data_IF_396853311225
#
_entry.id   IF_396853311225
#
_cell.length_a   1.000
_cell.length_b   1.000
_cell.length_c   1.000
_cell.angle_alpha   90.00
_cell.angle_beta   90.00
_cell.angle_gamma   90.00
#
_symmetry.space_group_name_H-M   'P 1'
#
loop_
_entity.id
_entity.type
_entity.pdbx_description
1 polymer ?
#
# COMPACT_ATOMS: atom_id res chain seq x y z
N UNK A 1 -8.48 5.78 -32.56
CA UNK A 1 -9.25 5.13 -31.06
C UNK A 1 -7.47 4.64 -30.43
N UNK A 2 -7.26 3.88 -31.22
CA UNK A 2 -5.95 3.75 -30.42
C UNK A 2 -4.93 4.57 -29.83
N UNK A 3 -4.76 5.92 -30.19
CA UNK A 3 -3.89 6.82 -29.79
C UNK A 3 -4.40 7.48 -28.48
N UNK A 4 -5.89 7.63 -28.26
CA UNK A 4 -6.55 7.51 -27.18
C UNK A 4 -6.06 7.29 -25.88
N UNK A 5 -6.58 5.80 -26.15
CA UNK A 5 -5.85 4.76 -25.34
C UNK A 5 -4.26 4.90 -24.55
N UNK A 6 -3.46 4.94 -25.73
CA UNK A 6 -1.98 5.46 -25.54
C UNK A 6 -2.03 6.59 -24.54
N UNK A 7 -2.13 7.38 -24.82
CA UNK A 7 -2.32 8.88 -24.45
C UNK A 7 -2.83 8.74 -22.92
N UNK A 8 -4.32 8.34 -22.96
CA UNK A 8 -4.50 8.00 -21.56
C UNK A 8 -3.85 7.77 -20.63
N UNK A 9 -3.06 6.13 -21.21
CA UNK A 9 -2.50 5.76 -20.61
C UNK A 9 -0.96 6.17 -19.82
N UNK A 10 -0.23 6.86 -20.91
CA UNK A 10 0.89 7.51 -20.72
C UNK A 10 0.44 8.68 -19.46
N UNK A 11 -0.62 9.72 -19.68
CA UNK A 11 -1.12 10.03 -18.66
C UNK A 11 -1.12 9.91 -17.18
N UNK A 12 -1.54 8.68 -16.98
CA UNK A 12 -1.88 8.17 -15.69
C UNK A 12 -0.52 7.70 -15.34
N UNK A 13 0.09 6.80 -15.92
CA UNK A 13 1.62 6.36 -15.41
C UNK A 13 2.46 7.84 -15.22
N UNK A 14 2.26 9.02 -15.76
CA UNK A 14 2.92 10.34 -15.40
C UNK A 14 2.62 10.80 -14.07
N UNK A 15 0.93 10.63 -14.03
CA UNK A 15 0.67 11.14 -12.76
C UNK A 15 1.08 10.50 -11.64
N UNK A 16 0.88 8.99 -11.86
CA UNK A 16 1.59 8.10 -10.54
C UNK A 16 3.09 8.37 -10.83
N UNK A 17 3.40 8.22 -11.35
CA UNK A 17 5.22 8.60 -11.18
C UNK A 17 5.05 9.90 -10.23
N UNK A 18 4.46 11.19 -10.62
CA UNK A 18 4.59 12.58 -9.83
C UNK A 18 4.08 12.26 -8.66
N UNK A 19 3.20 11.45 -8.25
CA UNK A 19 2.71 11.13 -7.16
C UNK A 19 3.16 10.26 -6.02
N UNK A 20 4.25 9.14 -6.55
CA UNK A 20 5.35 8.83 -6.35
C UNK A 20 6.23 9.38 -5.56
N UNK A 21 6.97 10.42 -7.01
CA UNK A 21 8.27 10.87 -6.50
C UNK A 21 8.18 12.16 -5.56
N UNK A 22 6.82 12.43 -5.26
CA UNK A 22 6.36 13.72 -4.23
C UNK A 22 5.60 12.88 -2.96
N UNK A 23 5.38 11.57 -2.90
CA UNK A 23 5.29 11.32 -1.92
C UNK A 23 6.41 11.42 -0.48
N UNK A 24 5.67 11.26 0.63
CA UNK A 24 6.81 11.59 1.92
C UNK A 24 7.10 10.45 1.92
N UNK A 25 8.44 9.99 2.79
CA UNK A 25 9.40 8.59 3.50
C UNK A 25 7.56 8.41 4.15
N UNK A 26 8.18 6.84 4.14
CA UNK A 26 7.63 6.08 5.56
C UNK A 26 7.50 6.83 6.82
N UNK A 27 8.51 6.87 7.34
CA UNK A 27 9.33 7.62 8.52
C UNK A 27 8.37 9.38 8.72
N UNK A 28 8.72 10.09 7.42
CA UNK A 28 7.70 11.56 7.90
C UNK A 28 6.58 10.77 7.76
N UNK A 29 5.49 10.10 7.07
CA UNK A 29 3.99 9.66 6.95
C UNK A 29 3.59 9.04 8.31
N UNK A 30 4.58 8.18 8.87
CA UNK A 30 4.10 7.18 10.05
C UNK A 30 5.56 7.15 10.55
N UNK A 31 5.99 7.92 11.91
CA UNK A 31 6.95 7.78 12.21
C UNK A 31 7.18 6.67 13.19
N UNK A 32 6.47 5.87 13.60
CA UNK A 32 6.16 5.09 14.41
C UNK A 32 6.69 3.18 14.14
N UNK A 33 6.31 3.95 12.73
CA UNK A 33 6.47 2.39 11.92
C UNK A 33 7.92 2.47 11.58
N UNK A 34 8.49 1.18 11.76
CA UNK A 34 9.53 0.68 11.72
C UNK A 34 9.86 0.19 10.40
N UNK A 35 9.05 -1.05 10.28
CA UNK A 35 8.36 -1.50 8.52
C UNK A 35 7.05 -2.15 8.41
N UNK A 36 6.71 -1.71 7.00
CA UNK A 36 5.70 -2.25 6.46
C UNK A 36 5.73 -3.45 4.84
N UNK A 37 5.06 -4.47 5.14
CA UNK A 37 4.97 -5.75 4.37
C UNK A 37 3.95 -5.82 3.51
N UNK A 38 3.35 -5.33 2.56
CA UNK A 38 2.38 -5.91 1.81
C UNK A 38 2.64 -7.11 0.74
N UNK A 39 2.00 -7.72 0.71
CA UNK A 39 1.66 -8.82 0.63
C UNK A 39 0.76 -8.55 -0.39
N UNK A 40 0.60 -9.04 -1.85
CA UNK A 40 -0.80 -8.55 -2.62
C UNK A 40 -0.71 -10.16 -4.07
N UNK A 41 -1.91 -9.99 -4.28
CA UNK A 41 -2.55 -11.31 -5.06
C UNK A 41 -3.46 -10.63 -6.01
N UNK A 42 -2.98 -10.57 -7.05
CA UNK A 42 -4.22 -10.29 -8.24
C UNK A 42 -5.37 -11.91 -8.63
N UNK A 43 -6.30 -11.07 -8.76
CA UNK A 43 -7.29 -12.43 -9.04
C UNK A 43 -8.04 -12.48 -10.23
N UNK A 44 -8.27 -12.83 -10.88
CA UNK A 44 -9.45 -12.23 -12.09
C UNK A 44 -10.01 -13.40 -12.10
N UNK A 45 -11.67 -12.85 -10.73
CA UNK A 45 -12.74 -13.90 -10.78
C UNK A 45 -13.39 -14.19 -12.68
N UNK A 46 -13.36 -13.37 -13.34
CA UNK A 46 -14.05 -14.19 -14.83
C UNK A 46 -13.17 -15.15 -15.42
N UNK A 47 -12.17 -15.30 -14.81
CA UNK A 47 -11.00 -16.27 -15.90
C UNK A 47 -10.18 -17.51 -14.93
N UNK A 48 -10.95 -17.07 -13.49
CA UNK A 48 -10.49 -18.02 -12.08
C UNK A 48 -9.07 -18.38 -12.39
N UNK A 49 -8.22 -17.16 -12.75
CA UNK A 49 -6.47 -17.19 -12.45
C UNK A 49 -6.18 -16.48 -11.44
N UNK A 50 -5.09 -16.68 -10.85
CA UNK A 50 -4.67 -16.04 -9.74
C UNK A 50 -2.83 -15.46 -10.31
N UNK A 51 -2.66 -14.61 -10.13
CA UNK A 51 -1.34 -13.93 -10.54
C UNK A 51 -0.26 -14.59 -9.16
N UNK A 52 0.81 -14.90 -9.27
CA UNK A 52 2.13 -15.32 -8.62
C UNK A 52 2.05 -13.78 -7.53
N UNK A 53 2.19 -14.18 -5.96
CA UNK A 53 1.71 -13.47 -4.79
C UNK A 53 3.29 -12.41 -5.28
N UNK A 54 3.06 -11.24 -4.48
CA UNK A 54 4.22 -10.16 -4.73
C UNK A 54 3.99 -9.46 -3.32
N UNK A 55 5.09 -9.21 -3.07
CA UNK A 55 5.78 -8.79 -1.43
C UNK A 55 6.78 -7.60 -1.97
N UNK A 56 5.73 -6.52 -1.19
CA UNK A 56 6.59 -5.11 -0.97
C UNK A 56 7.01 -5.08 0.30
N UNK A 57 7.92 -4.69 0.42
CA UNK A 57 8.69 -4.17 1.38
C UNK A 57 9.20 -2.61 2.00
N UNK A 58 8.43 -1.82 2.46
CA UNK A 58 8.67 -0.53 3.17
C UNK A 58 9.52 -0.31 4.66
N UNK A 59 10.97 -0.28 4.27
CA UNK A 59 11.65 0.82 5.06
C UNK A 59 11.32 2.49 5.77
N UNK A 60 11.93 2.48 6.65
CA UNK A 60 11.18 3.77 7.40
C UNK A 60 11.91 5.19 5.86
N UNK A 61 12.78 4.69 5.08
CA UNK A 61 13.58 5.81 3.91
C UNK A 61 12.64 5.69 2.74
N UNK A 62 11.95 4.45 2.71
CA UNK A 62 11.31 4.04 1.42
C UNK A 62 10.08 5.23 1.10
N UNK A 63 9.36 5.34 0.11
CA UNK A 63 8.29 6.34 -0.17
C UNK A 63 7.02 6.23 0.50
N UNK A 64 6.09 6.54 0.82
CA UNK A 64 5.29 6.17 1.81
C UNK A 64 3.64 6.72 0.75
N UNK A 65 3.93 5.94 -0.35
CA UNK A 65 3.05 5.60 -1.42
C UNK A 65 2.11 4.35 -1.51
N UNK A 66 1.23 4.12 -1.60
CA UNK A 66 0.45 2.58 -1.14
C UNK A 66 -0.71 2.67 -2.47
N UNK A 67 -0.58 3.25 -3.97
CA UNK A 67 -1.24 2.62 -4.42
C UNK A 67 -0.65 1.56 -5.58
N UNK A 68 -1.32 0.79 -6.15
CA UNK A 68 -1.42 -0.40 -7.19
C UNK A 68 -1.39 -0.13 -8.48
N UNK A 69 -0.56 -0.44 -9.63
CA UNK A 69 -1.78 -0.03 -10.67
C UNK A 69 -2.27 -1.33 -11.14
N UNK A 70 -2.97 -1.39 -12.13
CA UNK A 70 -3.54 -2.17 -12.52
C UNK A 70 -3.04 -3.06 -13.48
N UNK A 71 -2.53 -4.10 -13.76
CA UNK A 71 -1.44 -5.12 -14.41
C UNK A 71 -2.03 -5.37 -15.71
N UNK A 72 -3.85 -4.73 -15.62
CA UNK A 72 -4.26 -5.00 -17.37
C UNK A 72 -3.76 -3.71 -17.98
N UNK A 73 -3.39 -4.08 -19.03
CA UNK A 73 -3.06 -2.54 -20.22
C UNK A 73 -4.02 -2.27 -20.98
N UNK A 74 -5.38 -2.97 -20.99
CA UNK A 74 -6.03 -2.48 -21.22
C UNK A 74 -7.25 -1.57 -19.86
N UNK A 75 -6.91 -1.97 -19.14
CA UNK A 75 -7.40 -0.75 -18.04
C UNK A 75 -7.40 0.56 -17.86
N UNK A 76 -8.00 1.22 -18.11
CA UNK A 76 -8.37 2.83 -17.67
C UNK A 76 -8.33 3.25 -16.58
N UNK A 77 -7.75 4.21 -15.51
CA UNK A 77 -8.21 4.87 -14.64
C UNK A 77 -8.23 3.33 -13.45
N UNK A 78 -7.72 2.49 -13.82
CA UNK A 78 -7.71 1.50 -12.72
C UNK A 78 -6.51 1.68 -11.69
N UNK A 79 -6.60 0.56 -10.72
CA UNK A 79 -5.75 0.30 -9.74
C UNK A 79 -6.42 0.45 -8.55
N UNK A 80 -5.35 0.17 -7.26
CA UNK A 80 -5.65 -0.31 -6.26
C UNK A 80 -4.92 1.01 -5.17
N UNK A 81 -5.83 1.62 -3.72
CA UNK A 81 -5.32 2.05 -2.91
C UNK A 81 -5.70 1.80 -1.70
N UNK A 82 -4.13 1.77 -1.41
CA UNK A 82 -4.36 0.93 -0.05
C UNK A 82 -3.74 1.49 1.26
N UNK A 83 -4.16 2.89 1.05
CA UNK A 83 -3.81 4.34 1.86
C UNK A 83 -4.86 4.19 2.83
N UNK A 84 -6.10 3.95 2.88
CA UNK A 84 -6.79 4.12 3.57
C UNK A 84 -6.43 2.58 4.38
N UNK A 85 -6.49 1.39 4.25
CA UNK A 85 -6.15 0.54 5.12
C UNK A 85 -4.79 0.38 5.88
N UNK A 86 -3.95 0.93 5.26
CA UNK A 86 -2.31 1.30 6.07
C UNK A 86 -2.98 2.58 7.23
N UNK A 87 -3.74 3.29 6.89
CA UNK A 87 -3.90 4.14 7.90
C UNK A 87 -4.34 4.09 8.78
N UNK A 88 -5.42 3.02 8.70
CA UNK A 88 -6.32 2.32 9.79
C UNK A 88 -5.43 1.29 11.06
N UNK A 89 -4.92 0.70 9.97
CA UNK A 89 -4.03 -0.12 10.66
C UNK A 89 -2.46 0.78 11.55
N UNK A 90 -2.30 1.52 11.24
CA UNK A 90 -1.28 2.14 11.58
C UNK A 90 -1.81 2.80 13.21
N UNK A 91 -3.24 3.60 13.00
CA UNK A 91 -4.04 4.15 13.48
C UNK A 91 -4.32 3.08 14.80
N UNK A 92 -4.57 2.00 14.32
CA UNK A 92 -4.73 1.52 15.77
C UNK A 92 -3.22 0.32 16.49
N UNK A 93 -2.42 0.60 15.71
CA UNK A 93 -1.01 -0.14 16.01
C UNK A 93 -1.44 -1.37 15.58
N UNK A 94 -2.28 -1.52 15.01
CA UNK A 94 -2.25 -3.20 14.92
C UNK A 94 -1.24 -3.75 13.89
N UNK A 95 -0.88 -5.39 13.89
CA UNK A 95 0.10 -5.81 13.78
C UNK A 95 -0.31 -6.14 12.09
N UNK A 96 -1.58 -6.78 11.76
CA UNK A 96 -1.44 -7.13 10.12
C UNK A 96 -3.47 -6.92 10.40
N UNK A 97 -3.15 -6.69 8.51
CA UNK A 97 -4.75 -6.11 8.12
C UNK A 97 -4.74 -7.03 6.89
N UNK A 98 -6.39 -7.48 6.24
CA UNK A 98 -5.75 -8.36 5.24
C UNK A 98 -7.56 -8.34 4.92
N UNK A 99 -7.17 -8.36 3.41
CA UNK A 99 -8.89 -7.61 2.37
C UNK A 99 -8.58 -8.27 1.37
N UNK A 100 -9.61 -7.55 0.29
CA UNK A 100 -9.52 -7.38 -1.07
C UNK A 100 -9.88 -6.01 -1.37
N UNK A 101 -9.66 -5.86 -2.86
CA UNK A 101 -10.03 -4.62 -3.14
C UNK A 101 -10.76 -4.36 -4.68
N UNK A 102 -11.18 -3.86 -5.07
CA UNK A 102 -11.46 -4.30 -6.77
C UNK A 102 -10.61 -3.31 -7.61
N UNK A 103 -10.33 -3.30 -8.74
CA UNK A 103 -10.04 -2.09 -9.34
C UNK A 103 -10.97 -1.16 -9.53
N UNK A 104 -10.45 0.10 -9.53
CA UNK A 104 -11.66 1.43 -9.74
C UNK A 104 -11.29 1.73 -11.63
N UNK A 105 -10.91 0.50 -12.20
CA UNK A 105 -10.78 1.34 -13.80
C UNK A 105 -12.02 0.83 -14.58
N UNK A 106 -11.60 0.73 -15.77
CA UNK A 106 -12.52 0.32 -16.82
C UNK A 106 -11.98 -0.05 -17.84
N UNK A 107 -12.46 -1.33 -18.13
CA UNK A 107 -11.67 -2.33 -19.29
C UNK A 107 -12.27 -2.07 -20.33
N UNK A 108 -11.13 -1.43 -21.58
CA UNK A 108 -11.93 -1.52 -22.90
C UNK A 108 -11.71 -3.27 -23.68
N UNK A 109 -12.92 -3.46 -24.19
CA UNK A 109 -12.72 -4.41 -24.52
C UNK A 109 -13.59 -4.29 -26.23
N UNK A 110 -12.74 -3.37 -26.99
CA UNK A 110 -12.77 -2.89 -28.34
C UNK A 110 -14.34 -2.40 -28.68
N UNK A 111 -14.74 -2.64 -29.51
CA UNK A 111 -15.87 -2.06 -30.19
C UNK A 111 -16.70 -1.66 -28.79
N UNK A 112 -16.53 -0.50 -28.58
CA UNK A 112 -17.34 0.77 -27.67
C UNK A 112 -18.11 0.22 -26.42
N UNK A 113 -17.74 -1.12 -26.02
CA UNK A 113 -18.45 -1.48 -24.75
C UNK A 113 -16.94 -1.20 -24.14
N UNK A 114 -17.25 -0.67 -22.73
CA UNK A 114 -16.53 -0.32 -21.42
C UNK A 114 -17.45 -1.36 -20.31
N UNK A 115 -16.82 -1.67 -20.25
CA UNK A 115 -16.96 -2.63 -18.85
C UNK A 115 -15.76 -2.28 -17.29
N UNK A 116 -16.59 -2.31 -16.28
CA UNK A 116 -15.41 -2.52 -15.31
C UNK A 116 -14.57 -3.28 -14.82
N UNK A 117 -13.28 -3.20 -14.68
CA UNK A 117 -12.57 -3.88 -14.58
C UNK A 117 -12.96 -4.84 -12.84
N UNK A 118 -13.32 -5.83 -13.19
CA UNK A 118 -13.23 -6.71 -11.96
C UNK A 118 -12.05 -7.25 -11.52
N UNK A 119 -10.76 -7.31 -11.68
CA UNK A 119 -9.42 -7.88 -10.67
C UNK A 119 -9.72 -7.40 -9.84
N UNK A 120 -9.74 -8.59 -8.78
CA UNK A 120 -9.28 -8.47 -7.01
C UNK A 120 -8.11 -8.10 -7.08
N UNK A 121 -7.35 -7.49 -6.03
CA UNK A 121 -6.59 -7.50 -5.51
C UNK A 121 -6.56 -7.38 -4.24
N UNK A 122 -5.97 -9.47 -3.63
CA UNK A 122 -6.25 -9.87 -2.25
C UNK A 122 -4.91 -9.22 -1.28
N UNK A 123 -5.07 -8.74 -0.56
CA UNK A 123 -3.96 -8.16 0.29
C UNK A 123 -3.80 -8.49 1.66
N UNK A 124 -2.64 -8.81 2.36
CA UNK A 124 -2.18 -8.80 3.93
C UNK A 124 -1.32 -7.41 3.46
N UNK A 125 -1.69 -7.14 4.53
CA UNK A 125 -0.77 -5.88 4.89
C UNK A 125 -0.27 -5.82 7.14
N UNK A 126 1.05 -5.49 6.67
CA UNK A 126 2.04 -6.48 8.41
C UNK A 126 2.67 -4.78 8.56
N UNK A 127 2.62 -4.64 10.11
CA UNK A 127 3.43 -3.52 10.27
C UNK A 127 4.12 -4.06 11.53
N UNK A 128 5.90 -3.40 11.84
CA UNK A 128 6.21 -3.53 12.99
C UNK A 128 6.24 -2.00 13.73
N UNK A 129 6.17 -2.03 14.63
CA UNK A 129 6.36 -0.26 14.96
C UNK A 129 7.97 -0.35 15.98
N UNK A 130 8.45 0.96 15.95
CA UNK A 130 9.26 1.11 16.73
C UNK A 130 9.09 0.89 18.29
N UNK A 131 10.19 0.27 18.87
CA UNK A 131 9.40 0.21 20.61
C UNK A 131 9.67 2.04 21.26
N UNK A 132 8.74 2.08 22.03
CA UNK A 132 8.94 3.37 22.68
C UNK A 132 10.33 3.76 23.43
N UNK A 133 10.51 4.70 22.62
CA UNK A 133 11.85 5.32 23.36
C UNK A 133 11.82 5.31 24.48
N UNK A 134 12.51 4.72 25.21
CA UNK A 134 12.38 4.62 26.48
C UNK A 134 12.78 5.55 27.08
N UNK A 135 12.18 6.59 27.73
CA UNK A 135 13.09 7.69 27.79
C UNK A 135 13.71 6.84 28.99
N UNK A 136 14.15 6.68 28.42
CA UNK A 136 14.44 6.50 29.07
C UNK A 136 15.51 6.95 29.26
N UNK A 137 15.31 6.79 29.43
CA UNK A 137 15.47 7.24 29.69
C UNK A 137 15.82 6.67 30.63
N UNK A 138 15.57 7.22 30.58
CA UNK A 138 15.03 7.29 31.40
C UNK A 138 15.55 6.41 32.04
N UNK A 139 15.90 6.26 32.47
CA UNK A 139 16.28 5.67 33.05
C UNK A 139 15.86 5.30 33.96
N UNK A 140 15.45 5.16 34.21
CA UNK A 140 14.96 4.49 34.80
C UNK A 140 15.22 4.14 35.27
N UNK A 141 15.24 4.50 36.08
CA UNK A 141 14.71 4.14 36.50
C UNK A 141 15.23 3.27 37.35
N UNK A 142 14.70 3.59 37.35
CA UNK A 142 15.23 3.48 38.06
C UNK A 142 14.77 3.05 38.83
N UNK A 143 15.34 3.08 39.16
CA UNK A 143 15.36 2.16 39.63
C UNK A 143 15.21 2.66 40.58
N UNK A 144 15.40 2.39 40.18
CA UNK A 144 15.69 2.17 41.68
C UNK A 144 15.61 2.30 41.96
N UNK A 145 14.95 2.08 42.67
CA UNK A 145 15.41 1.58 42.83
C UNK A 145 15.04 1.72 43.16
N UNK A 146 15.19 1.33 42.98
CA UNK A 146 14.94 0.85 43.72
C UNK A 146 14.83 0.99 43.91
N UNK A 147 14.77 0.76 44.08
CA UNK A 147 14.95 0.76 44.88
C UNK A 147 15.18 0.43 45.32
N UNK A 148 15.22 0.44 45.13
CA UNK A 148 15.43 0.46 45.65
C UNK A 148 15.02 0.51 46.38
N UNK A 149 15.42 0.41 46.72
CA UNK A 149 15.56 0.82 47.22
C UNK A 149 15.51 0.64 47.41
N UNK A 150 15.78 0.91 47.99
CA UNK A 150 15.56 0.68 47.58
C UNK A 150 15.25 0.52 48.09
#
# INVERSE_FOLDING_TARGET
>A
MVHKHVDAYKHEREARRRAYMSAPSLKDRYPAVEQLVLELTFVDPSASSRHSPQTHIFGPTARGYFEVACPFSSCTSGGFDLSAVIADLVSHRGSAAAGKLVCRGWQDRGRASEHRCLLELRYRVSASFEAPVEVSGQPRRERPGKWVAR
#
